data_IF_065415350955
#
_entry.id   IF_065415350955
#
_cell.length_a   1.000
_cell.length_b   1.000
_cell.length_c   1.000
_cell.angle_alpha   90.00
_cell.angle_beta   90.00
_cell.angle_gamma   90.00
#
_symmetry.space_group_name_H-M   'P 1'
#
loop_
_entity.id
_entity.type
_entity.pdbx_description
1 polymer ?
#
# COMPACT_ATOMS: atom_id res chain seq x y z
N UNK A 1 9.82 18.12 18.84
CA UNK A 1 10.75 17.90 18.08
C UNK A 1 11.27 16.75 17.30
N UNK A 2 11.04 16.61 16.06
CA UNK A 2 11.01 15.64 15.28
C UNK A 2 12.80 14.96 15.52
N UNK A 3 12.84 13.62 16.07
CA UNK A 3 14.55 13.29 16.60
C UNK A 3 14.52 12.99 15.16
N UNK A 4 16.33 13.68 14.93
CA UNK A 4 16.74 13.61 13.31
C UNK A 4 17.49 12.48 13.25
N UNK A 5 17.63 11.19 14.19
CA UNK A 5 17.77 9.85 14.36
C UNK A 5 16.68 9.12 14.53
N UNK A 6 16.39 8.27 13.69
CA UNK A 6 15.30 7.44 13.54
C UNK A 6 14.27 8.49 14.12
N UNK A 7 13.68 8.50 12.77
CA UNK A 7 12.48 9.77 12.84
C UNK A 7 11.10 8.77 12.74
N UNK A 8 10.35 8.77 13.52
CA UNK A 8 8.87 8.09 13.73
C UNK A 8 7.83 8.32 12.94
N UNK A 9 7.47 8.07 12.41
CA UNK A 9 5.65 8.42 11.80
C UNK A 9 4.97 8.06 12.40
N UNK A 10 4.03 7.07 13.44
CA UNK A 10 3.44 6.69 14.27
C UNK A 10 3.29 7.52 15.47
N UNK A 11 4.97 6.75 16.22
CA UNK A 11 5.09 6.92 17.42
C UNK A 11 4.82 5.39 17.94
N UNK A 12 5.35 5.27 19.27
CA UNK A 12 5.38 4.02 20.12
C UNK A 12 4.36 4.06 20.40
N UNK A 13 3.37 4.28 20.38
CA UNK A 13 1.50 4.14 20.80
C UNK A 13 0.87 3.44 19.58
N UNK A 14 0.64 4.32 18.77
CA UNK A 14 0.30 3.58 17.41
C UNK A 14 0.93 2.56 16.95
N UNK A 15 2.39 2.49 16.84
CA UNK A 15 2.97 1.41 16.14
C UNK A 15 2.54 0.18 17.13
N UNK A 16 2.71 0.30 18.38
CA UNK A 16 2.32 -0.91 19.34
C UNK A 16 0.63 -1.38 18.71
N UNK A 17 -0.51 -0.67 18.92
CA UNK A 17 -1.61 -0.59 18.25
C UNK A 17 -1.61 -1.39 17.24
N UNK A 18 -0.93 -0.97 15.63
CA UNK A 18 -0.96 -1.57 14.52
C UNK A 18 -0.50 -2.73 14.66
N UNK A 19 0.60 -3.29 15.53
CA UNK A 19 1.12 -4.48 15.79
C UNK A 19 0.73 -5.46 16.36
N UNK A 20 -0.61 -5.22 17.42
CA UNK A 20 -1.56 -6.39 18.07
C UNK A 20 -2.53 -6.07 17.16
N UNK A 21 -3.13 -5.19 16.20
CA UNK A 21 -3.92 -5.52 15.96
C UNK A 21 -3.73 -6.20 14.21
N UNK A 22 -2.57 -6.04 13.52
CA UNK A 22 -2.21 -6.79 12.22
C UNK A 22 -2.25 -8.47 12.87
N UNK A 23 -2.12 -9.05 13.86
CA UNK A 23 -2.34 -10.13 14.79
C UNK A 23 -3.78 -11.09 15.13
N UNK A 24 -4.79 -9.88 14.50
CA UNK A 24 -5.92 -10.52 14.38
C UNK A 24 -6.45 -10.89 13.21
N UNK A 25 -7.29 -12.61 13.32
CA UNK A 25 -7.49 -13.45 12.24
C UNK A 25 -8.62 -12.48 11.45
N UNK A 26 -7.88 -12.64 9.99
CA UNK A 26 -8.74 -12.18 8.98
C UNK A 26 -8.24 -12.56 7.53
N UNK A 27 -8.90 -13.15 6.34
CA UNK A 27 -9.08 -13.38 5.42
C UNK A 27 -7.50 -12.45 4.96
N UNK A 28 -7.90 -11.16 4.78
CA UNK A 28 -7.42 -9.92 3.94
C UNK A 28 -7.21 -9.30 5.23
N UNK A 29 -6.46 -8.47 5.34
CA UNK A 29 -5.68 -7.55 6.28
C UNK A 29 -5.51 -6.10 5.56
N UNK A 30 -6.30 -4.39 5.46
CA UNK A 30 -6.06 -3.91 4.51
C UNK A 30 -5.00 -2.81 5.68
N UNK A 31 -4.07 -2.58 5.24
CA UNK A 31 -3.78 -1.42 6.00
C UNK A 31 -3.62 -0.30 5.45
N UNK A 32 -4.77 0.99 5.69
CA UNK A 32 -4.53 1.82 5.63
C UNK A 32 -3.58 3.34 5.80
N UNK A 33 -2.85 3.95 5.18
CA UNK A 33 -2.27 4.91 5.41
C UNK A 33 -2.28 6.15 4.01
N UNK A 34 -1.93 7.43 5.01
CA UNK A 34 -2.28 8.70 4.15
C UNK A 34 -1.19 9.16 2.57
N UNK A 35 -0.28 8.61 3.10
CA UNK A 35 0.86 8.35 2.58
C UNK A 35 1.81 7.44 2.13
N UNK A 36 2.58 7.73 0.72
CA UNK A 36 2.93 6.34 0.24
C UNK A 36 4.00 5.64 1.12
N UNK A 37 3.73 3.79 0.83
CA UNK A 37 4.33 2.75 2.00
C UNK A 37 5.67 2.38 0.70
N UNK A 38 5.03 2.74 -0.27
CA UNK A 38 6.38 1.64 -1.41
C UNK A 38 7.31 3.07 -1.37
N UNK A 39 8.60 2.44 -1.67
CA UNK A 39 9.62 3.31 -1.72
C UNK A 39 9.87 4.04 -3.25
N UNK A 40 10.35 5.06 -2.95
CA UNK A 40 10.90 6.50 -4.25
C UNK A 40 10.06 6.47 -5.06
N UNK A 41 8.66 6.63 -4.63
CA UNK A 41 7.15 7.06 -5.36
C UNK A 41 7.06 8.71 -5.36
N UNK A 42 7.93 9.42 -4.18
CA UNK A 42 7.86 10.80 -4.46
C UNK A 42 9.66 11.25 -3.94
N UNK A 43 10.16 11.08 -5.66
CA UNK A 43 11.56 10.99 -5.24
C UNK A 43 12.26 12.55 -4.47
N UNK A 44 13.17 12.41 -3.48
CA UNK A 44 13.82 13.61 -3.23
C UNK A 44 13.10 13.93 -1.46
N UNK A 45 11.81 13.54 -1.55
CA UNK A 45 10.72 13.84 -0.51
C UNK A 45 10.80 12.94 1.00
N UNK A 46 10.74 13.49 2.05
CA UNK A 46 10.57 13.11 3.52
C UNK A 46 9.14 13.39 3.76
N UNK A 47 8.83 13.13 3.43
CA UNK A 47 7.02 13.18 3.93
C UNK A 47 6.19 12.49 3.67
N UNK A 48 6.85 10.77 2.91
CA UNK A 48 6.24 10.03 2.69
C UNK A 48 6.85 8.76 4.41
N UNK A 49 6.30 7.77 3.57
CA UNK A 49 7.26 6.82 4.80
C UNK A 49 8.47 6.55 3.83
N UNK A 50 9.23 7.73 2.73
CA UNK A 50 11.07 7.04 2.66
C UNK A 50 11.08 8.65 3.63
N UNK A 51 10.44 9.04 4.39
CA UNK A 51 11.01 10.01 5.60
C UNK A 51 11.52 9.26 6.74
N UNK A 52 10.97 7.85 6.64
CA UNK A 52 10.80 6.91 8.15
C UNK A 52 11.22 5.42 7.72
N UNK A 53 11.89 5.19 7.03
CA UNK A 53 12.20 4.44 6.61
C UNK A 53 13.16 2.79 7.21
N UNK A 54 13.48 2.92 8.43
CA UNK A 54 13.53 2.58 9.44
C UNK A 54 12.29 1.95 10.48
N UNK A 55 10.74 2.78 10.87
CA UNK A 55 9.70 2.34 10.97
C UNK A 55 8.93 1.37 9.63
N UNK A 56 9.07 2.00 8.67
CA UNK A 56 8.65 1.07 7.50
C UNK A 56 8.97 -0.36 7.56
N UNK A 57 10.58 -0.58 7.93
CA UNK A 57 11.18 -1.73 7.95
C UNK A 57 10.50 -2.58 9.07
N UNK A 58 10.85 -1.80 10.21
CA UNK A 58 10.01 -2.64 11.44
C UNK A 58 8.66 -2.98 11.48
N UNK A 59 8.05 -2.51 10.30
CA UNK A 59 6.37 -2.87 10.13
C UNK A 59 6.53 -4.46 9.62
N UNK A 60 6.97 -4.18 8.73
CA UNK A 60 7.52 -5.65 7.31
C UNK A 60 7.96 -6.35 8.06
N UNK A 61 9.18 -6.02 8.54
CA UNK A 61 9.80 -7.10 9.49
C UNK A 61 8.91 -8.11 10.48
N UNK A 62 8.08 -7.15 11.05
CA UNK A 62 6.95 -8.07 11.56
C UNK A 62 5.88 -8.54 11.51
N UNK A 63 5.28 -7.82 9.96
CA UNK A 63 4.47 -9.25 9.40
C UNK A 63 5.73 -10.42 8.86
N UNK A 64 6.34 -10.33 8.29
CA UNK A 64 7.50 -11.25 8.07
C UNK A 64 7.36 -12.06 9.59
N UNK A 65 7.81 -11.91 10.68
CA UNK A 65 8.31 -12.33 11.81
C UNK A 65 7.07 -13.29 12.37
N UNK A 66 6.15 -12.43 11.82
CA UNK A 66 4.79 -13.19 12.76
C UNK A 66 3.74 -13.92 11.64
N UNK A 67 4.74 -14.11 10.42
CA UNK A 67 3.58 -14.98 9.74
C UNK A 67 2.47 -14.25 9.16
N UNK A 68 2.30 -13.01 9.49
CA UNK A 68 1.06 -12.42 8.70
C UNK A 68 0.68 -12.29 7.85
N UNK A 69 -0.75 -13.18 7.07
CA UNK A 69 -0.69 -13.38 6.00
C UNK A 69 -2.36 -12.39 5.52
N UNK A 70 -2.14 -12.07 4.42
CA UNK A 70 -3.18 -11.39 3.89
C UNK A 70 -3.08 -10.17 3.80
N UNK A 71 -1.78 -9.43 3.53
CA UNK A 71 -1.71 -7.98 3.85
C UNK A 71 -1.81 -6.93 2.50
N UNK A 72 -2.55 -6.11 2.33
CA UNK A 72 -2.44 -5.15 1.45
C UNK A 72 -2.50 -3.35 1.88
N UNK A 73 -1.78 -2.99 1.15
CA UNK A 73 -1.72 -1.57 1.19
C UNK A 73 -2.91 -0.61 0.72
N UNK A 74 -3.53 0.32 1.13
CA UNK A 74 -4.08 1.39 1.04
C UNK A 74 -3.41 2.81 1.00
N UNK A 75 -3.18 3.71 -0.33
CA UNK A 75 -2.47 4.95 0.16
C UNK A 75 -2.69 6.02 -0.97
N UNK A 76 -2.64 7.03 -0.59
CA UNK A 76 -2.87 8.51 -1.64
C UNK A 76 -1.81 9.25 -1.56
N UNK A 77 -1.88 10.74 -1.77
CA UNK A 77 -0.94 11.83 -1.63
C UNK A 77 -0.46 12.23 -2.78
N UNK A 78 -0.22 11.24 -4.29
CA UNK A 78 0.23 11.90 -5.45
C UNK A 78 -0.44 12.22 -6.11
N UNK A 79 -1.22 12.57 -6.39
CA UNK A 79 -2.34 12.74 -7.40
C UNK A 79 -2.60 12.32 -8.32
N UNK A 80 -2.44 11.26 -8.42
CA UNK A 80 -2.46 10.14 -9.16
C UNK A 80 -2.99 8.98 -8.50
N UNK A 81 -3.53 7.90 -9.73
CA UNK A 81 -4.03 7.07 -9.24
C UNK A 81 -3.03 5.53 -9.77
N UNK A 82 -2.62 4.75 -8.90
CA UNK A 82 -1.28 3.94 -8.61
C UNK A 82 -1.64 2.32 -8.53
N UNK A 83 -0.60 0.93 -8.99
CA UNK A 83 -0.55 0.32 -8.14
C UNK A 83 1.09 -0.27 -8.02
N UNK A 84 1.20 -0.61 -6.65
CA UNK A 84 2.78 -1.20 -6.60
C UNK A 84 2.85 -2.72 -6.18
N UNK A 85 4.30 -3.39 -6.70
CA UNK A 85 4.48 -4.34 -6.05
C UNK A 85 5.54 -3.48 -5.14
N UNK A 86 5.74 -3.95 -4.13
CA UNK A 86 6.88 -3.93 -2.89
C UNK A 86 7.27 -5.27 -2.89
N UNK A 87 8.75 -5.55 -3.18
CA UNK A 87 9.71 -6.04 -2.39
C UNK A 87 10.14 -5.54 -1.06
N UNK A 88 10.53 -6.41 0.19
CA UNK A 88 10.50 -5.79 0.94
C UNK A 88 12.21 -5.81 1.78
N UNK A 89 12.63 -6.65 0.99
CA UNK A 89 14.04 -7.20 1.14
C UNK A 89 14.08 -8.07 2.23
N UNK A 90 13.47 -8.56 3.04
CA UNK A 90 13.29 -9.90 3.61
C UNK A 90 13.25 -11.21 3.38
N UNK A 91 14.17 -11.83 3.61
CA UNK A 91 14.36 -13.55 3.04
C UNK A 91 13.08 -14.21 3.07
N UNK A 92 12.43 -14.83 2.58
CA UNK A 92 11.50 -15.91 2.37
C UNK A 92 9.79 -15.04 2.15
N UNK A 93 9.99 -13.56 2.43
CA UNK A 93 8.67 -13.02 2.04
C UNK A 93 7.98 -12.29 1.29
N UNK A 94 6.59 -12.92 1.17
CA UNK A 94 6.03 -12.49 0.01
C UNK A 94 5.97 -10.83 -0.40
N UNK A 95 5.79 -10.56 -1.33
CA UNK A 95 5.46 -9.12 -1.95
C UNK A 95 4.17 -8.37 -1.31
N UNK A 96 4.65 -7.40 -0.76
CA UNK A 96 3.28 -6.58 -0.45
C UNK A 96 2.82 -6.06 -1.18
N UNK A 97 1.54 -5.47 -1.56
CA UNK A 97 1.25 -4.90 -2.66
C UNK A 97 0.27 -3.44 -2.28
N UNK A 98 0.60 -2.07 -2.56
CA UNK A 98 -0.11 -1.12 -2.56
C UNK A 98 -0.87 -0.32 -3.63
N UNK A 99 -2.16 0.03 -3.37
CA UNK A 99 -3.11 0.47 -4.07
C UNK A 99 -3.14 2.06 -3.86
N UNK A 100 -3.00 3.01 -4.96
CA UNK A 100 -2.70 4.02 -4.34
C UNK A 100 -3.91 5.18 -5.07
N UNK A 101 -5.28 5.73 -4.60
CA UNK A 101 -5.88 6.64 -5.32
C UNK A 101 -6.05 7.91 -4.52
N UNK A 102 -5.65 8.97 -5.03
CA UNK A 102 -4.93 10.30 -4.64
C UNK A 102 -5.81 11.48 -5.72
N UNK A 103 -6.50 11.06 -6.92
CA UNK A 103 -6.97 12.34 -7.65
C UNK A 103 -8.38 12.34 -7.94
N UNK A 104 -9.26 12.44 -6.81
CA UNK A 104 -10.60 12.83 -7.13
C UNK A 104 -10.90 14.02 -7.44
N UNK A 105 -10.67 14.88 -6.58
CA UNK A 105 -11.31 16.06 -6.66
C UNK A 105 -9.78 17.32 -7.25
N UNK A 106 -8.24 16.86 -7.39
CA UNK A 106 -7.70 17.22 -7.93
C UNK A 106 -6.96 17.99 -9.43
N UNK A 107 -6.66 18.72 -9.92
CA UNK A 107 -6.58 18.92 -11.17
C UNK A 107 -4.83 19.19 -11.35
N UNK A 108 -4.04 19.57 -10.37
CA UNK A 108 -2.70 19.16 -10.81
C UNK A 108 -2.15 17.59 -10.79
N UNK A 109 -1.31 17.43 -11.23
CA UNK A 109 -0.82 16.12 -11.17
C UNK A 109 0.71 15.65 -11.52
N UNK A 110 1.17 14.76 -10.51
CA UNK A 110 2.69 14.37 -11.00
C UNK A 110 2.97 13.21 -12.37
N UNK A 111 3.88 13.20 -12.31
CA UNK A 111 4.13 12.12 -13.51
C UNK A 111 4.15 10.68 -13.27
N UNK A 112 3.64 9.83 -13.70
CA UNK A 112 3.52 8.45 -13.66
C UNK A 112 5.53 8.00 -13.41
N UNK A 113 4.82 6.94 -12.15
CA UNK A 113 5.84 6.50 -11.90
C UNK A 113 6.67 5.08 -12.28
N UNK A 114 8.06 5.02 -13.26
CA UNK A 114 8.23 3.37 -13.97
C UNK A 114 8.10 2.16 -13.30
N UNK A 115 8.01 1.77 -11.81
CA UNK A 115 8.17 1.11 -11.44
C UNK A 115 7.00 0.18 -10.42
N UNK A 116 5.69 1.43 -10.73
CA UNK A 116 4.16 1.02 -10.46
C UNK A 116 3.98 0.20 -11.69
N UNK A 117 3.06 -1.08 -11.00
CA UNK A 117 2.59 -2.08 -12.10
C UNK A 117 1.71 -1.58 -12.99
N UNK A 118 0.94 -0.31 -12.73
CA UNK A 118 0.55 0.30 -13.15
C UNK A 118 0.23 1.82 -12.58
N UNK A 119 -0.31 2.92 -13.75
CA UNK A 119 -0.42 4.16 -12.68
C UNK A 119 -1.02 4.85 -14.11
N UNK A 120 -2.33 5.89 -13.36
CA UNK A 120 -2.83 6.75 -14.22
C UNK A 120 -3.34 8.53 -13.78
N UNK A 121 -3.16 8.89 -14.30
CA UNK A 121 -2.92 10.79 -13.79
C UNK A 121 -3.64 11.34 -15.49
N UNK A 122 -4.31 11.06 -16.13
CA UNK A 122 -5.20 11.61 -17.08
C UNK A 122 -6.24 12.20 -16.74
N UNK A 123 -7.47 11.86 -16.05
CA UNK A 123 -8.45 12.39 -15.49
C UNK A 123 -8.69 12.08 -14.24
N UNK A 124 -9.87 12.69 -13.55
CA UNK A 124 -10.02 12.47 -12.14
C UNK A 124 -10.23 11.16 -12.16
N UNK A 125 -10.18 10.72 -10.67
CA UNK A 125 -10.58 8.98 -10.53
C UNK A 125 -10.38 8.63 -8.94
N UNK A 126 -10.86 7.49 -9.18
CA UNK A 126 -10.92 6.81 -7.66
C UNK A 126 -10.70 5.44 -7.65
N UNK A 127 -9.87 5.10 -6.82
CA UNK A 127 -10.17 3.49 -6.35
C UNK A 127 -11.40 2.75 -6.08
N UNK A 128 -11.69 1.45 -7.01
CA UNK A 128 -12.66 0.42 -6.08
C UNK A 128 -11.70 -0.77 -5.89
N UNK A 129 -12.36 -1.20 -4.84
CA UNK A 129 -11.70 -2.67 -4.23
C UNK A 129 -12.92 -3.77 -3.81
N UNK A 130 -12.69 -4.64 -4.42
CA UNK A 130 -13.83 -5.63 -4.80
C UNK A 130 -13.10 -6.95 -3.72
N UNK A 131 -13.95 -7.74 -2.74
CA UNK A 131 -13.08 -8.92 -2.23
C UNK A 131 -14.14 -10.00 -2.75
N UNK A 132 -13.71 -10.97 -3.24
CA UNK A 132 -14.33 -12.36 -3.40
C UNK A 132 -13.95 -13.20 -2.88
N UNK A 133 -14.41 -13.12 -1.15
CA UNK A 133 -14.29 -14.55 -0.09
C UNK A 133 -14.65 -15.46 -0.47
N UNK A 134 -15.54 -16.11 -1.22
CA UNK A 134 -16.64 -17.14 -1.08
C UNK A 134 -15.63 -18.26 -2.47
N UNK A 135 -14.62 -17.62 -3.31
CA UNK A 135 -13.72 -18.06 -4.20
C UNK A 135 -13.12 -19.06 -3.37
N UNK A 136 -12.50 -20.20 -4.07
CA UNK A 136 -12.05 -21.49 -3.33
C UNK A 136 -10.36 -20.86 -2.83
N UNK A 137 -9.82 -19.75 -3.67
CA UNK A 137 -8.61 -19.11 -3.45
C UNK A 137 -9.52 -17.62 -3.03
N UNK A 138 -9.46 -16.84 -2.21
CA UNK A 138 -10.12 -15.39 -1.97
C UNK A 138 -9.41 -14.86 -2.79
N UNK A 139 -9.72 -13.84 -3.33
CA UNK A 139 -9.39 -12.50 -4.10
C UNK A 139 -9.43 -11.19 -3.54
N UNK A 140 -8.83 -10.45 -3.98
CA UNK A 140 -8.34 -9.24 -3.43
C UNK A 140 -8.49 -8.10 -5.65
N UNK A 141 -9.49 -7.09 -5.74
CA UNK A 141 -9.15 -6.71 -6.93
C UNK A 141 -9.34 -5.39 -6.71
N UNK A 142 -7.96 -4.53 -6.93
CA UNK A 142 -7.92 -2.96 -6.87
C UNK A 142 -9.00 -2.47 -8.41
N UNK A 143 -9.07 -1.62 -8.80
CA UNK A 143 -9.55 -0.61 -9.99
C UNK A 143 -9.51 0.29 -10.10
N UNK A 144 -8.71 1.27 -10.92
CA UNK A 144 -9.14 2.15 -10.94
C UNK A 144 -10.29 2.98 -11.87
N UNK A 145 -11.05 3.77 -11.59
CA UNK A 145 -12.13 4.49 -12.48
C UNK A 145 -11.70 5.71 -12.52
N UNK A 146 -12.24 6.26 -13.92
CA UNK A 146 -12.26 8.08 -13.83
C UNK A 146 -13.68 8.13 -13.66
N UNK A 147 -13.41 9.21 -13.77
CA UNK A 147 -14.25 10.42 -13.46
C UNK A 147 -15.39 10.11 -14.29
N UNK A 148 -15.81 9.73 -15.98
CA UNK A 148 -16.86 9.60 -16.78
C UNK A 148 -17.25 8.29 -16.63
N UNK A 149 -16.85 7.08 -15.27
CA UNK A 149 -16.97 5.68 -14.86
C UNK A 149 -16.27 4.86 -15.47
N UNK A 150 -15.82 5.15 -16.52
CA UNK A 150 -14.66 4.27 -17.08
C UNK A 150 -13.47 3.58 -16.36
N UNK A 151 -13.27 2.34 -16.96
CA UNK A 151 -12.21 1.16 -15.83
C UNK A 151 -11.19 1.64 -16.90
N UNK A 152 -10.55 2.14 -16.04
CA UNK A 152 -9.27 1.99 -16.68
C UNK A 152 -7.83 0.88 -16.64
N UNK A 153 -7.79 0.23 -15.41
CA UNK A 153 -6.76 -0.70 -15.39
C UNK A 153 -7.60 -1.62 -13.71
N UNK A 154 -6.83 -2.75 -13.32
CA UNK A 154 -6.95 -2.99 -12.07
C UNK A 154 -5.90 -4.23 -11.93
N UNK A 155 -5.61 -4.41 -10.90
CA UNK A 155 -4.80 -5.36 -10.37
C UNK A 155 -5.63 -6.44 -9.00
N UNK A 156 -5.80 -7.45 -9.65
CA UNK A 156 -5.91 -8.73 -8.87
C UNK A 156 -4.98 -9.97 -8.29
N UNK A 157 -5.36 -10.21 -6.96
CA UNK A 157 -4.22 -10.69 -6.05
C UNK A 157 -5.20 -11.93 -5.78
N UNK A 158 -4.76 -13.06 -5.53
CA UNK A 158 -5.22 -13.89 -4.70
C UNK A 158 -4.83 -14.20 -3.52
N UNK A 159 -5.61 -14.47 -2.66
CA UNK A 159 -5.18 -14.76 -1.59
C UNK A 159 -3.81 -15.51 -0.88
N UNK A 160 -4.03 -16.69 -1.76
CA UNK A 160 -2.47 -17.67 -2.01
C UNK A 160 -1.19 -17.01 -1.93
N UNK A 161 -1.54 -15.50 -2.80
CA UNK A 161 -0.12 -14.88 -3.14
C UNK A 161 0.57 -14.32 -1.77
N UNK A 162 -0.37 -13.92 -0.64
CA UNK A 162 -0.18 -13.41 0.26
C UNK A 162 0.11 -14.09 1.81
N UNK A 163 1.04 -14.98 1.10
CA UNK A 163 1.36 -16.01 2.33
C UNK A 163 2.83 -16.39 2.22
N UNK A 164 3.76 -16.81 3.41
CA UNK A 164 4.64 -17.12 3.80
C UNK A 164 4.60 -18.48 2.77
N UNK A 165 5.28 -19.40 2.35
CA UNK A 165 5.57 -20.37 1.89
C UNK A 165 6.34 -21.40 3.16
#
# INVERSE_FOLDING_TARGET
PRSKENPSMLGPAQLKWLKQTLKQPATFKVLCTNVPMTPKVKPGSKDTWDGFAAERQKIFQYIADQKIPGVIILAADRHRSDAFKIDTDIEGMYPLYECQSSRLTNQHVHGLIKHSLFGYNEKQSFGRVDFDLKADDPTFKYTVINIDGKTIDSLAIKRSELQLK
#
